data_IF_413590953271
#
_entry.id   IF_413590953271
#
_cell.length_a   1.000
_cell.length_b   1.000
_cell.length_c   1.000
_cell.angle_alpha   90.00
_cell.angle_beta   90.00
_cell.angle_gamma   90.00
#
_symmetry.space_group_name_H-M   'P 1'
#
loop_
_entity.id
_entity.type
_entity.pdbx_description
1 polymer ?
#
# COMPACT_ATOMS: atom_id res chain seq x y z
N UNK A 1 14.09 12.44 -16.86
CA UNK A 1 12.60 11.70 -17.03
C UNK A 1 11.79 12.92 -16.96
N UNK A 2 10.64 13.27 -17.90
CA UNK A 2 9.78 13.81 -18.17
C UNK A 2 8.82 14.31 -16.93
N UNK A 3 8.67 15.41 -16.73
CA UNK A 3 7.84 15.92 -15.06
C UNK A 3 6.25 15.40 -15.51
N UNK A 4 5.54 15.69 -16.84
CA UNK A 4 4.58 14.38 -16.81
C UNK A 4 4.43 13.27 -16.60
N UNK A 5 5.28 12.34 -16.99
CA UNK A 5 5.33 10.74 -16.16
C UNK A 5 5.44 10.64 -14.79
N UNK A 6 6.03 11.31 -13.99
CA UNK A 6 6.05 11.56 -12.58
C UNK A 6 4.59 11.84 -12.04
N UNK A 7 3.73 12.68 -12.47
CA UNK A 7 2.46 13.13 -11.86
C UNK A 7 1.56 11.94 -12.52
N UNK A 8 1.62 11.24 -14.38
CA UNK A 8 0.73 10.29 -13.80
C UNK A 8 1.18 8.56 -13.28
N UNK A 9 2.50 8.93 -12.56
CA UNK A 9 2.86 7.33 -11.94
C UNK A 9 2.16 7.95 -10.67
N UNK A 10 2.42 8.81 -10.23
CA UNK A 10 1.89 9.83 -8.81
C UNK A 10 0.29 9.07 -9.04
N UNK A 11 -0.57 9.64 -9.85
CA UNK A 11 -2.07 9.39 -9.74
C UNK A 11 -2.15 8.22 -10.00
N UNK A 12 -1.83 7.46 -10.64
CA UNK A 12 -2.02 6.03 -10.70
C UNK A 12 -1.78 5.21 -9.27
N UNK A 13 -0.84 5.40 -8.69
CA UNK A 13 -0.30 4.95 -7.23
C UNK A 13 -1.26 5.32 -6.40
N UNK A 14 -1.78 6.55 -6.32
CA UNK A 14 -2.93 7.29 -5.21
C UNK A 14 -4.18 6.04 -5.65
N UNK A 15 -4.45 5.81 -6.54
CA UNK A 15 -5.72 5.18 -7.35
C UNK A 15 -5.63 4.02 -6.72
N UNK A 16 -4.35 3.48 -6.99
CA UNK A 16 -3.73 1.97 -6.54
C UNK A 16 -4.02 1.96 -4.77
N UNK A 17 -3.37 2.50 -4.28
CA UNK A 17 -3.18 3.30 -2.62
C UNK A 17 -4.20 3.14 -2.41
N UNK A 18 -6.29 3.96 -2.31
CA UNK A 18 -6.73 3.63 -2.06
C UNK A 18 -7.84 2.25 -1.85
N UNK A 19 -7.58 1.74 -3.01
CA UNK A 19 -8.09 0.04 -3.66
C UNK A 19 -6.64 -0.96 -2.70
N UNK A 20 -6.11 -0.82 -2.46
CA UNK A 20 -5.17 -1.55 -1.63
C UNK A 20 -5.60 -1.06 -0.29
N UNK A 21 -6.07 -0.15 0.49
CA UNK A 21 -6.88 -0.01 1.56
C UNK A 21 -8.04 -0.27 1.99
N UNK A 22 -8.51 -0.36 0.80
CA UNK A 22 -10.27 -0.69 1.11
C UNK A 22 -9.91 -2.04 1.21
N UNK A 23 -9.61 -2.73 0.14
CA UNK A 23 -8.62 -4.21 -0.14
C UNK A 23 -8.69 -5.04 1.55
N UNK A 24 -7.50 -4.00 2.13
CA UNK A 24 -6.90 -4.90 3.25
C UNK A 24 -8.00 -4.45 4.55
N UNK A 25 -9.01 -3.26 4.77
CA UNK A 25 -9.27 -3.16 5.15
C UNK A 25 -10.95 -4.47 5.25
N UNK A 26 -11.66 -4.84 4.26
CA UNK A 26 -12.19 -5.96 3.85
C UNK A 26 -11.68 -7.08 4.43
N UNK A 27 -10.06 -7.61 4.43
CA UNK A 27 -9.66 -8.66 5.02
C UNK A 27 -9.02 -8.38 6.26
N UNK A 28 -9.06 -7.22 7.04
CA UNK A 28 -8.87 -7.03 8.44
C UNK A 28 -10.37 -7.77 9.33
N UNK A 29 -11.49 -7.21 8.46
CA UNK A 29 -12.72 -7.59 8.77
C UNK A 29 -12.92 -9.30 9.07
N UNK A 30 -12.59 -9.77 7.77
CA UNK A 30 -12.92 -11.36 7.37
C UNK A 30 -11.65 -12.35 8.67
N UNK A 31 -10.43 -11.17 9.07
CA UNK A 31 -9.50 -12.05 10.26
C UNK A 31 -10.34 -11.79 10.96
N UNK A 32 -10.57 -10.62 11.60
CA UNK A 32 -11.51 -10.53 12.72
C UNK A 32 -12.83 -11.57 12.87
N UNK A 33 -13.70 -11.87 12.20
CA UNK A 33 -14.75 -12.79 11.82
C UNK A 33 -14.09 -13.91 12.51
N UNK A 34 -12.72 -14.73 11.83
CA UNK A 34 -12.39 -16.08 11.82
C UNK A 34 -11.54 -16.25 13.13
N UNK A 35 -11.53 -15.04 13.60
CA UNK A 35 -10.93 -15.20 15.02
C UNK A 35 -12.02 -15.29 15.92
N UNK A 36 -13.41 -14.80 15.91
CA UNK A 36 -14.52 -14.68 16.70
C UNK A 36 -14.76 -15.83 16.03
N UNK A 37 -15.05 -16.86 15.95
CA UNK A 37 -15.40 -18.30 15.59
C UNK A 37 -14.44 -19.61 16.03
N UNK A 38 -13.12 -18.91 16.44
CA UNK A 38 -12.29 -19.91 17.06
C UNK A 38 -11.52 -20.59 15.66
N UNK A 39 -11.51 -20.61 14.34
CA UNK A 39 -10.65 -20.84 13.59
C UNK A 39 -9.48 -20.27 13.69
N UNK A 40 -8.49 -21.16 13.70
CA UNK A 40 -6.89 -20.77 13.10
C UNK A 40 -6.48 -19.50 13.55
N UNK A 41 -6.00 -19.05 15.25
CA UNK A 41 -6.20 -18.27 15.69
C UNK A 41 -4.83 -17.10 15.61
N UNK A 42 -3.62 -18.03 15.28
CA UNK A 42 -2.68 -17.56 14.71
C UNK A 42 -2.57 -16.96 13.81
N UNK A 43 -2.98 -17.82 12.68
CA UNK A 43 -2.89 -17.32 11.27
C UNK A 43 -3.62 -16.12 11.15
N UNK A 44 -4.62 -16.39 11.24
CA UNK A 44 -5.84 -14.85 11.27
C UNK A 44 -5.22 -13.44 12.20
N UNK A 45 -4.58 -13.74 13.74
CA UNK A 45 -3.71 -12.94 14.03
C UNK A 45 -2.80 -12.09 13.37
N UNK A 46 -1.90 -13.27 12.42
CA UNK A 46 -1.09 -12.35 11.90
C UNK A 46 -1.68 -11.44 10.89
N UNK A 47 -2.62 -12.29 9.86
CA UNK A 47 -3.09 -11.84 8.89
C UNK A 47 -3.88 -10.24 9.13
N UNK A 48 -4.57 -10.37 9.99
CA UNK A 48 -5.05 -9.02 11.08
C UNK A 48 -3.87 -8.07 11.15
N UNK A 49 -2.92 -8.19 11.78
CA UNK A 49 -1.91 -7.52 11.92
C UNK A 49 -1.38 -6.93 10.09
N UNK A 50 -0.74 -7.82 9.38
CA UNK A 50 -0.69 -7.05 8.13
C UNK A 50 -1.46 -6.53 7.27
N UNK A 51 -2.91 -6.74 8.04
CA UNK A 51 -3.75 -5.44 6.74
C UNK A 51 -3.43 -4.46 7.47
N UNK A 52 -3.52 -4.72 8.81
CA UNK A 52 -3.40 -3.01 9.56
C UNK A 52 -2.12 -2.38 8.77
N UNK A 53 -0.66 -3.17 9.10
CA UNK A 53 -0.08 -1.85 8.35
C UNK A 53 0.09 -1.47 7.14
N UNK A 54 -0.37 -2.48 6.79
CA UNK A 54 -0.76 -2.31 4.88
C UNK A 54 -1.48 -0.51 5.18
N UNK A 55 -2.38 -0.86 5.65
CA UNK A 55 -3.57 0.41 5.44
C UNK A 55 -2.87 1.74 6.25
N UNK A 56 -2.35 1.77 7.53
CA UNK A 56 -1.03 2.43 7.84
C UNK A 56 -0.79 3.04 6.45
N UNK A 57 -0.03 2.12 5.99
CA UNK A 57 0.89 2.58 5.11
C UNK A 57 0.38 3.57 3.48
N UNK A 58 -0.46 2.77 3.14
CA UNK A 58 -1.82 3.59 2.16
C UNK A 58 -1.76 4.83 2.72
N UNK A 59 -2.46 5.01 3.96
CA UNK A 59 -2.39 6.59 4.83
C UNK A 59 -1.57 7.29 4.42
N UNK A 60 -0.65 6.83 4.69
CA UNK A 60 1.04 7.49 4.95
C UNK A 60 1.49 7.79 3.90
N UNK A 61 1.51 7.20 2.62
CA UNK A 61 1.73 7.77 1.07
C UNK A 61 0.49 8.32 0.37
N UNK A 62 -0.31 8.48 1.12
CA UNK A 62 -1.77 9.45 0.50
C UNK A 62 -1.39 11.03 1.08
N UNK A 63 -0.90 10.89 2.32
CA UNK A 63 -0.81 11.83 2.89
C UNK A 63 0.54 12.45 2.61
N UNK A 64 1.70 12.20 2.56
CA UNK A 64 3.39 12.12 1.78
C UNK A 64 2.83 12.74 0.22
N UNK A 65 2.12 12.30 -0.52
CA UNK A 65 2.04 12.80 -2.00
C UNK A 65 0.85 14.23 -1.59
N UNK A 66 -0.48 14.54 -1.12
CA UNK A 66 -1.24 15.47 -0.55
C UNK A 66 0.03 16.72 0.24
N UNK A 67 1.20 16.51 0.91
CA UNK A 67 2.16 16.66 1.18
C UNK A 67 3.72 17.60 0.41
N UNK A 68 3.36 17.07 -0.97
CA UNK A 68 4.39 16.77 -1.29
C UNK A 68 5.94 16.56 -0.79
N UNK A 69 5.55 16.13 -0.05
CA UNK A 69 6.87 15.44 0.89
C UNK A 69 8.08 15.01 -0.05
N UNK A 70 9.28 15.60 -0.37
CA UNK A 70 10.39 15.24 -0.56
C UNK A 70 11.18 14.04 -0.09
N UNK A 71 10.88 13.47 1.01
CA UNK A 71 10.75 12.04 1.52
C UNK A 71 9.97 11.03 0.59
N UNK A 72 8.96 11.08 0.05
CA UNK A 72 7.98 10.29 -0.83
C UNK A 72 8.58 8.88 -1.11
N UNK A 73 9.86 8.92 -1.93
CA UNK A 73 10.10 7.84 -2.93
C UNK A 73 10.95 6.82 -2.05
N UNK A 74 11.78 7.91 -0.32
CA UNK A 74 12.36 7.01 -0.21
C UNK A 74 11.58 6.27 0.82
N UNK A 75 10.34 6.75 1.36
CA UNK A 75 8.99 6.13 2.06
C UNK A 75 8.51 4.77 0.96
N UNK A 76 8.07 5.09 -0.23
CA UNK A 76 7.77 3.89 -1.24
C UNK A 76 8.60 2.97 -1.02
N UNK A 77 9.93 3.08 -1.29
CA UNK A 77 10.92 2.23 -1.08
C UNK A 77 11.28 1.17 0.19
N UNK A 78 10.68 2.12 1.06
CA UNK A 78 10.51 0.93 2.66
C UNK A 78 9.41 0.15 2.01
N UNK A 79 8.29 0.68 2.27
CA UNK A 79 6.95 0.22 2.20
C UNK A 79 6.89 -1.00 1.25
N UNK A 80 7.24 -1.12 0.10
CA UNK A 80 7.19 -2.13 -0.75
C UNK A 80 7.78 -3.65 0.33
N UNK A 81 8.50 -3.86 0.93
CA UNK A 81 8.97 -5.00 1.49
C UNK A 81 7.36 -5.25 2.75
N UNK A 82 6.68 -4.32 2.84
CA UNK A 82 5.88 -4.19 3.48
C UNK A 82 4.44 -5.13 3.00
N UNK A 83 4.12 -4.57 1.42
CA UNK A 83 3.15 -5.08 0.64
C UNK A 83 3.25 -6.64 0.57
N UNK A 84 4.49 -6.76 0.12
CA UNK A 84 5.03 -8.21 -0.39
C UNK A 84 4.95 -8.91 0.74
N UNK A 85 5.35 -8.72 1.86
CA UNK A 85 4.91 -9.14 3.19
C UNK A 85 3.55 -9.85 2.98
N UNK A 86 3.10 -8.60 3.13
CA UNK A 86 1.14 -9.36 3.13
C UNK A 86 0.68 -10.10 1.72
N UNK A 87 1.16 -9.67 0.79
CA UNK A 87 0.63 -10.91 -0.39
C UNK A 87 0.94 -12.05 0.05
N UNK A 88 2.26 -12.17 0.45
CA UNK A 88 2.47 -13.74 1.22
C UNK A 88 1.84 -14.59 2.10
N UNK A 89 1.36 -13.41 3.32
CA UNK A 89 0.64 -13.95 3.83
C UNK A 89 -1.11 -13.93 3.63
N UNK A 90 -1.40 -13.57 2.89
CA UNK A 90 -2.57 -13.68 2.30
C UNK A 90 -2.72 -14.54 1.26
N UNK A 91 -1.67 -14.80 0.51
CA UNK A 91 -2.01 -15.97 -0.41
C UNK A 91 -2.04 -17.66 0.27
N UNK A 92 -1.70 -17.65 1.50
CA UNK A 92 -1.74 -18.73 2.70
C UNK A 92 -3.21 -18.94 2.96
N UNK A 93 -4.48 -17.86 2.91
CA UNK A 93 -5.08 -18.17 2.89
C UNK A 93 -6.69 -18.72 1.27
N UNK A 94 -5.58 -19.00 0.55
CA UNK A 94 -6.32 -19.50 -0.58
C UNK A 94 -7.93 -19.95 -0.88
N UNK A 95 -8.64 -19.77 0.19
CA UNK A 95 -9.99 -20.25 0.42
C UNK A 95 -10.15 -18.65 0.52
N UNK A 96 -10.63 -17.60 1.04
CA UNK A 96 -10.58 -16.56 1.35
C UNK A 96 -10.89 -15.54 0.30
N UNK A 97 -11.81 -14.94 -0.12
CA UNK A 97 -12.03 -14.49 -1.15
C UNK A 97 -11.48 -12.68 -0.94
N UNK A 98 -11.35 -12.55 0.42
CA UNK A 98 -11.03 -10.91 0.75
C UNK A 98 -9.49 -11.32 1.07
N UNK A 99 -8.82 -12.38 1.21
CA UNK A 99 -7.67 -12.19 1.46
C UNK A 99 -6.83 -12.79 -0.56
N UNK A 100 -7.37 -12.83 -0.99
CA UNK A 100 -7.10 -13.28 -2.89
C UNK A 100 -7.17 -11.82 -3.22
N UNK A 101 -8.04 -10.92 -2.90
CA UNK A 101 -8.30 -9.62 -2.70
C UNK A 101 -7.16 -8.83 -2.46
N UNK A 102 -7.34 -8.67 -1.30
CA UNK A 102 -5.99 -8.03 -0.72
C UNK A 102 -4.59 -8.26 -0.77
N UNK A 103 -4.13 -9.59 -1.37
CA UNK A 103 -2.87 -9.85 -1.93
C UNK A 103 -2.84 -9.21 -3.20
N UNK A 104 -3.76 -9.03 -4.36
CA UNK A 104 -3.25 -8.66 -5.80
C UNK A 104 -3.77 -7.19 -5.21
N UNK A 105 -4.13 -6.40 -4.84
CA UNK A 105 -4.27 -4.92 -4.27
C UNK A 105 -3.29 -4.44 -4.17
N UNK A 106 -2.37 -5.32 -2.81
CA UNK A 106 -0.83 -4.89 -2.34
C UNK A 106 0.17 -5.43 -3.42
N UNK A 107 -0.11 -6.62 -4.16
CA UNK A 107 0.96 -6.57 -5.42
C UNK A 107 1.18 -5.78 -6.07
N UNK A 108 -0.47 -5.26 -6.68
CA UNK A 108 -0.19 -4.18 -7.91
C UNK A 108 0.34 -2.79 -7.12
N UNK A 109 0.25 -2.56 -5.53
CA UNK A 109 0.95 -1.48 -5.01
C UNK A 109 2.29 -1.16 -4.94
N UNK A 110 2.15 -2.47 -4.39
CA UNK A 110 4.10 -2.44 -4.27
C UNK A 110 4.93 -2.09 -5.50
N UNK A 111 4.29 -2.85 -6.68
CA UNK A 111 5.21 -2.68 -7.87
C UNK A 111 5.11 -0.82 -8.23
N UNK A 112 3.76 -0.50 -8.12
CA UNK A 112 4.40 0.77 -8.27
C UNK A 112 4.89 1.95 -7.38
N UNK A 113 5.47 1.50 -6.09
CA UNK A 113 6.00 2.23 -5.35
C UNK A 113 7.20 1.60 -5.38
N UNK A 114 7.73 0.55 -6.15
CA UNK A 114 9.03 0.20 -6.92
C UNK A 114 9.08 1.10 -7.61
N UNK A 115 8.32 1.13 -8.69
CA UNK A 115 8.50 2.02 -10.06
C UNK A 115 8.89 3.45 -9.66
N UNK A 116 7.83 3.69 -8.55
CA UNK A 116 7.98 5.32 -7.80
C UNK A 116 10.12 5.23 -6.89
N UNK A 117 9.96 4.82 -6.48
CA UNK A 117 11.53 4.33 -6.05
C UNK A 117 12.45 4.83 -6.83
N UNK A 118 12.47 3.65 -7.80
CA UNK A 118 13.35 3.94 -8.95
C UNK A 118 13.72 5.24 -9.83
N UNK A 119 13.08 6.82 -9.45
CA UNK A 119 12.48 7.83 -10.31
C UNK A 119 13.76 8.66 -9.22
N UNK A 120 13.79 8.27 -7.97
CA UNK A 120 14.86 8.92 -7.12
C UNK A 120 14.03 10.77 -6.77
N UNK A 121 15.00 11.09 -5.45
CA UNK A 121 14.17 12.57 -5.21
C UNK A 121 14.81 13.98 -5.94
N UNK A 122 15.69 13.03 -6.92
CA UNK A 122 16.81 14.35 -7.86
C UNK A 122 15.64 15.07 -8.84
N UNK A 123 14.59 14.42 -9.26
CA UNK A 123 14.07 14.82 -10.23
C UNK A 123 12.33 15.69 -9.35
N UNK A 124 12.22 15.89 -8.52
CA UNK A 124 11.06 16.24 -8.55
C UNK A 124 11.09 17.79 -7.95
N UNK A 125 11.84 18.70 -8.48
CA UNK A 125 11.98 20.19 -8.05
C UNK A 125 10.37 20.69 -8.39
N UNK A 126 9.66 20.44 -6.78
CA UNK A 126 7.96 20.80 -7.15
C UNK A 126 8.46 23.00 -7.35
N UNK A 127 8.06 23.25 -8.17
CA UNK A 127 7.53 24.90 -8.35
C UNK A 127 7.18 24.90 -7.31
N UNK A 128 8.21 25.72 -6.06
CA UNK A 128 7.21 26.76 -4.97
C UNK A 128 6.59 27.60 -5.72
N UNK A 129 4.78 27.09 -5.34
CA UNK A 129 3.94 27.98 -5.41
C UNK A 129 4.29 29.00 -4.27
N UNK A 130 4.03 29.75 -4.39
CA UNK A 130 3.92 31.19 -3.51
C UNK A 130 2.93 30.79 -2.70
N UNK A 131 2.58 30.35 -1.20
CA UNK A 131 1.83 30.78 -0.93
C UNK A 131 1.08 31.93 -0.80
N UNK A 132 0.06 32.01 -1.79
CA UNK A 132 -0.78 33.64 -1.61
C UNK A 132 -1.93 33.43 -0.83
#
# INVERSE_FOLDING_TARGET
MNLQVIQISLQASLIASQRCLSDCERFAKACLFHIGMGKDETAYTFGLKQARECMAACEAFDYLVEAQDPNLFQACARSVKLFRDCVNICYEFKADVDAVRCAHSCENFATLLEYLAMMGPRELRFPQQELG
#
